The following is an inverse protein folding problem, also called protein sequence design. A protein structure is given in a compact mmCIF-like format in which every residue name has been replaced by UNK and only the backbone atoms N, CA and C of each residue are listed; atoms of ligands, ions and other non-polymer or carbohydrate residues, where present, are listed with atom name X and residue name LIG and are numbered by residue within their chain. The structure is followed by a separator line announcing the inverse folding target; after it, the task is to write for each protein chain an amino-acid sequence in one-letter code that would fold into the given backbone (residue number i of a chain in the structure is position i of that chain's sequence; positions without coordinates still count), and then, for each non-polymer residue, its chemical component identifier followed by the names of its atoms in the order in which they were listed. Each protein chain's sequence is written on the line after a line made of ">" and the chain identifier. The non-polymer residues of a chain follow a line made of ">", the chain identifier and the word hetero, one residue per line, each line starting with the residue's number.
data_IF_547905511173
#
_entry.id   IF_547905511173
#
_cell.length_a   1.000
_cell.length_b   1.000
_cell.length_c   1.000
_cell.angle_alpha   90.00
_cell.angle_beta   90.00
_cell.angle_gamma   90.00
#
_symmetry.space_group_name_H-M   'P 1'
#
loop_
_entity.id
_entity.type
_entity.pdbx_description
1 polymer ?
#
# COMPACT_ATOMS: atom_id res chain seq x y z
N UNK A 1 -2.15 -2.51 6.32
CA UNK A 1 -2.99 -3.39 6.78
C UNK A 1 -2.62 -4.65 7.40
N UNK A 2 -2.57 -5.47 5.90
CA UNK A 2 -2.35 -7.15 5.95
C UNK A 2 -0.82 -7.26 7.03
N UNK A 3 -0.23 -6.36 6.51
CA UNK A 3 1.34 -6.37 6.88
C UNK A 3 1.27 -6.07 8.42
N UNK A 4 0.72 -5.51 8.94
CA UNK A 4 0.55 -4.95 10.51
C UNK A 4 -0.41 -6.42 11.42
N UNK A 5 -1.20 -6.74 10.66
CA UNK A 5 -1.89 -8.20 10.65
C UNK A 5 -0.89 -9.15 11.82
N UNK A 6 -0.04 -9.33 10.38
CA UNK A 6 0.98 -10.52 10.25
C UNK A 6 2.33 -10.12 11.54
N UNK A 7 2.26 -9.05 12.03
CA UNK A 7 3.00 -8.52 13.01
C UNK A 7 2.17 -8.94 14.58
N UNK A 8 1.03 -8.60 14.63
CA UNK A 8 0.36 -8.55 15.67
C UNK A 8 -0.41 -9.89 16.00
N UNK A 9 -0.75 -10.77 15.20
CA UNK A 9 -1.71 -11.84 15.15
C UNK A 9 -0.78 -13.43 14.82
N UNK A 10 0.96 -13.14 13.76
CA UNK A 10 1.90 -14.00 13.40
C UNK A 10 1.46 -14.02 12.17
N UNK A 11 2.26 -14.55 11.00
CA UNK A 11 1.41 -14.85 9.67
C UNK A 11 0.79 -16.01 9.49
N UNK A 12 -0.56 -15.54 8.82
CA UNK A 12 -1.12 -16.61 8.78
C UNK A 12 -2.05 -16.52 7.10
N UNK A 13 -2.51 -17.02 6.50
CA UNK A 13 -3.05 -16.98 4.82
C UNK A 13 -3.95 -16.08 4.67
N UNK A 14 -4.89 -15.56 5.65
CA UNK A 14 -5.92 -14.93 5.84
C UNK A 14 -5.37 -13.52 5.17
N UNK A 15 -3.92 -13.36 6.32
CA UNK A 15 -3.56 -11.42 6.10
C UNK A 15 -2.73 -11.62 4.63
N UNK A 16 -2.41 -12.62 3.98
CA UNK A 16 -1.78 -12.31 2.66
C UNK A 16 -2.82 -12.45 1.75
N UNK A 17 -3.46 -13.05 2.22
CA UNK A 17 -4.95 -12.87 1.06
C UNK A 17 -5.19 -11.52 1.34
N UNK A 18 -5.95 -10.89 2.43
CA UNK A 18 -5.73 -9.23 2.57
C UNK A 18 -4.89 -8.30 1.33
N UNK A 19 -3.27 -9.16 1.49
CA UNK A 19 -1.75 -7.81 1.28
C UNK A 19 -2.31 -8.52 -0.31
N UNK A 20 -2.80 -9.41 -0.83
CA UNK A 20 -2.97 -9.59 -2.73
C UNK A 20 -4.14 -8.93 -3.01
N UNK A 21 -5.50 -8.80 -2.20
CA UNK A 21 -6.17 -8.10 -2.89
C UNK A 21 -5.63 -6.47 -2.98
N UNK A 22 -5.47 -6.30 -2.04
CA UNK A 22 -4.58 -4.51 -1.97
C UNK A 22 -4.23 -4.34 -3.06
N UNK A 23 -2.90 -5.24 -3.34
CA UNK A 23 -1.90 -5.25 -3.77
C UNK A 23 -2.32 -5.16 -5.51
N UNK A 24 -3.16 -6.14 -5.68
CA UNK A 24 -4.09 -5.82 -6.98
C UNK A 24 -4.81 -5.02 -7.78
N UNK A 25 -5.68 -4.64 -6.36
CA UNK A 25 -6.12 -3.08 -6.78
C UNK A 25 -5.22 -1.65 -6.89
N UNK A 26 -4.56 -1.70 -5.77
CA UNK A 26 -3.54 -1.12 -6.55
C UNK A 26 -2.50 -1.08 -7.83
N UNK A 27 -2.21 -2.30 -8.25
CA UNK A 27 -1.64 -2.27 -9.30
C UNK A 27 -2.14 -1.83 -10.65
N UNK A 28 -4.16 -2.48 -10.68
CA UNK A 28 -4.62 -1.99 -11.34
C UNK A 28 -4.97 -0.51 -11.74
N UNK A 29 -4.95 0.14 -10.72
CA UNK A 29 -5.12 1.33 -10.71
C UNK A 29 -3.82 2.00 -10.81
N UNK A 30 -2.05 1.79 -10.88
CA UNK A 30 -1.44 2.38 -11.04
C UNK A 30 -1.13 2.16 -13.21
N UNK A 31 -1.59 0.43 -13.23
CA UNK A 31 -1.75 0.49 -14.81
C UNK A 31 -2.58 1.03 -15.58
N UNK A 32 -3.57 1.60 -14.78
CA UNK A 32 -4.69 2.81 -15.75
C UNK A 32 -4.00 3.77 -15.74
N UNK A 33 -3.33 4.48 -14.80
CA UNK A 33 -2.71 5.80 -14.74
C UNK A 33 -1.40 5.76 -15.99
N UNK A 34 -0.41 4.57 -16.22
CA UNK A 34 0.40 4.61 -16.60
C UNK A 34 -0.43 4.60 -18.20
N UNK A 35 -1.82 3.35 -18.62
CA UNK A 35 -1.95 3.07 -20.04
C UNK A 35 -2.57 5.12 -20.27
N UNK A 36 -3.37 5.94 -19.88
CA UNK A 36 -3.56 6.92 -19.80
C UNK A 36 -2.55 7.93 -20.46
N UNK A 37 -1.02 8.08 -19.50
CA UNK A 37 -0.01 8.66 -19.94
C UNK A 37 0.77 8.16 -21.42
N UNK A 38 1.08 6.77 -21.41
CA UNK A 38 2.01 6.52 -23.18
C UNK A 38 1.35 6.58 -24.18
N UNK A 39 0.20 7.62 -24.08
CA UNK A 39 -0.32 7.92 -25.60
C UNK A 39 0.29 9.34 -25.71
N UNK A 40 1.01 9.17 -27.30
CA UNK A 40 1.56 10.47 -27.82
C UNK A 40 1.37 12.16 -27.14
N UNK A 41 1.80 12.82 -26.96
CA UNK A 41 1.35 13.82 -26.65
C UNK A 41 0.77 14.28 -25.16
N UNK A 42 0.26 13.58 -24.62
CA UNK A 42 -0.17 13.55 -22.92
C UNK A 42 0.77 13.96 -22.23
N UNK A 43 1.22 15.05 -21.28
CA UNK A 43 2.09 15.22 -20.34
C UNK A 43 2.17 13.91 -19.04
N UNK A 44 3.08 13.57 -18.53
CA UNK A 44 3.47 13.16 -17.33
C UNK A 44 2.75 13.57 -16.72
N UNK A 45 1.99 13.18 -15.43
CA UNK A 45 1.53 13.78 -14.73
C UNK A 45 2.56 13.47 -13.07
N UNK A 46 3.11 14.71 -12.63
CA UNK A 46 3.89 14.62 -11.39
C UNK A 46 5.07 14.47 -11.78
N UNK A 47 6.20 14.39 -10.62
CA UNK A 47 7.54 14.25 -10.58
C UNK A 47 8.01 12.69 -11.27
N UNK A 48 9.11 12.82 -11.98
CA UNK A 48 9.84 11.45 -11.95
C UNK A 48 10.96 11.12 -11.19
N UNK A 49 11.39 9.69 -10.96
CA UNK A 49 12.42 9.52 -10.16
C UNK A 49 13.16 8.19 -11.07
N UNK A 50 14.15 8.51 -11.25
CA UNK A 50 15.10 7.45 -12.00
C UNK A 50 14.61 7.63 -13.58
N UNK A 51 13.80 8.57 -14.18
CA UNK A 51 12.89 8.60 -15.41
C UNK A 51 11.59 7.96 -15.76
N UNK A 52 11.43 7.38 -14.69
CA UNK A 52 9.95 6.82 -14.57
C UNK A 52 8.86 7.65 -13.67
N UNK A 53 7.61 7.73 -13.68
CA UNK A 53 7.03 8.31 -12.69
C UNK A 53 6.57 7.54 -11.68
N UNK A 54 5.90 8.38 -10.79
CA UNK A 54 5.40 7.63 -9.47
C UNK A 54 4.66 6.62 -9.48
N UNK A 55 3.56 7.03 -10.95
CA UNK A 55 3.11 5.65 -11.09
C UNK A 55 3.31 4.30 -11.30
N UNK A 56 4.36 4.59 -12.11
CA UNK A 56 4.95 3.20 -12.57
C UNK A 56 6.04 2.77 -11.43
N UNK A 57 6.30 3.55 -10.85
CA UNK A 57 6.85 2.85 -9.55
C UNK A 57 5.72 2.29 -8.57
N UNK A 58 4.49 2.76 -8.25
CA UNK A 58 3.76 2.02 -7.55
C UNK A 58 3.83 0.80 -7.87
N UNK A 59 3.08 1.03 -9.78
CA UNK A 59 2.97 -0.45 -10.24
C UNK A 59 4.07 -1.76 -9.91
N UNK A 60 5.19 -1.12 -10.20
CA UNK A 60 6.26 -2.00 -9.99
C UNK A 60 6.49 -2.96 -8.67
N UNK A 61 6.63 -1.56 -7.62
CA UNK A 61 6.26 -2.00 -6.28
C UNK A 61 4.58 -3.34 -5.34
N UNK A 62 3.61 -3.04 -6.28
CA UNK A 62 2.72 -3.91 -6.53
C UNK A 62 2.66 -5.19 -7.31
N UNK A 63 3.52 -5.12 -8.54
CA UNK A 63 3.57 -6.12 -8.91
C UNK A 63 4.92 -7.12 -7.91
N UNK A 64 5.86 -6.54 -7.73
CA UNK A 64 6.48 -7.03 -6.61
C UNK A 64 6.31 -7.76 -5.59
N UNK A 65 5.23 -7.15 -4.70
CA UNK A 65 4.20 -7.22 -3.84
C UNK A 65 3.41 -8.98 -4.34
N UNK A 66 2.54 -8.82 -5.28
CA UNK A 66 2.04 -9.53 -5.66
C UNK A 66 2.61 -11.04 -5.97
N UNK A 67 3.68 -11.02 -6.65
CA UNK A 67 4.66 -11.94 -6.45
C UNK A 67 5.80 -12.50 -5.26
N UNK A 68 6.09 -12.05 -3.87
CA UNK A 68 6.47 -12.59 -3.60
C UNK A 68 5.71 -13.17 -2.27
N UNK A 69 4.26 -12.59 -2.03
CA UNK A 69 3.67 -13.17 -1.68
C UNK A 69 3.02 -14.06 -2.32
N UNK A 70 2.81 -14.63 -3.29
CA UNK A 70 2.50 -16.00 -4.08
C UNK A 70 3.44 -16.51 -3.96
N UNK A 71 4.96 -16.26 -4.01
CA UNK A 71 6.20 -17.34 -4.01
C UNK A 71 5.65 -17.42 -2.47
N UNK A 72 5.84 -16.46 -1.49
CA UNK A 72 5.32 -17.11 0.22
C UNK A 72 4.11 -17.92 -0.15
N UNK A 73 3.20 -18.22 -0.29
CA UNK A 73 1.94 -18.81 -0.28
C UNK A 73 2.25 -19.91 -0.98
N UNK A 74 3.08 -20.01 -2.07
CA UNK A 74 3.53 -21.25 -3.03
C UNK A 74 4.32 -22.51 -2.29
N UNK A 75 4.92 -21.61 -1.13
CA UNK A 75 6.25 -22.30 -0.17
C UNK A 75 5.33 -22.42 0.77
N UNK A 76 4.08 -22.45 1.50
CA UNK A 76 3.44 -22.37 2.47
C UNK A 76 3.76 -23.27 3.34
N UNK A 77 4.11 -23.87 4.19
CA UNK A 77 4.52 -25.69 4.54
C UNK A 77 3.19 -25.55 6.22
N UNK A 78 2.44 -26.26 6.27
CA UNK A 78 2.04 -27.00 7.47
C UNK A 78 2.47 -27.05 8.52
N UNK A 79 3.96 -26.77 8.57
CA UNK A 79 4.55 -26.78 10.03
C UNK A 79 4.21 -25.55 10.55
N UNK A 80 4.46 -24.28 9.87
CA UNK A 80 4.71 -23.16 10.13
C UNK A 80 3.29 -22.72 10.41
N UNK A 81 2.13 -23.29 10.00
CA UNK A 81 0.68 -23.16 10.92
C UNK A 81 1.02 -23.57 11.93
N UNK A 82 1.43 -25.07 12.73
CA UNK A 82 1.75 -25.68 13.81
C UNK A 82 2.16 -24.75 14.88
N UNK A 83 3.41 -23.76 14.38
CA UNK A 83 3.51 -22.72 15.60
C UNK A 83 2.79 -21.59 15.16
N UNK A 84 2.35 -20.81 14.14
CA UNK A 84 1.44 -20.16 14.12
C UNK A 84 0.27 -20.17 14.58
N UNK A 85 -0.62 -21.52 15.19
CA UNK A 85 -1.37 -22.02 16.01
C UNK A 85 -1.78 -22.00 17.51
N UNK A 86 -0.23 -21.96 18.09
CA UNK A 86 -0.10 -21.42 19.38
C UNK A 86 -0.65 -20.30 19.61
N UNK A 87 -1.77 -20.35 20.83
CA UNK A 87 -1.68 -18.84 20.66
C UNK A 87 -0.98 -17.85 21.17
N UNK A 88 -0.40 -17.46 20.60
CA UNK A 88 0.62 -16.25 20.83
C UNK A 88 0.40 -15.21 21.53
N UNK A 89 0.43 -15.17 22.50
CA UNK A 89 0.12 -13.77 23.38
C UNK A 89 1.61 -12.84 23.10
N UNK A 90 1.23 -12.71 21.85
CA UNK A 90 2.29 -11.82 21.15
C UNK A 90 1.93 -10.15 22.44
N UNK A 91 3.11 -10.16 22.89
CA UNK A 91 3.08 -8.78 23.66
C UNK A 91 4.11 -8.05 22.64
N UNK A 92 3.70 -7.60 22.21
CA UNK A 92 4.11 -6.76 20.83
C UNK A 92 5.36 -6.36 21.04
N UNK A 93 6.39 -6.44 20.83
CA UNK A 93 7.70 -5.70 20.79
C UNK A 93 7.82 -4.15 20.85
N UNK A 94 8.61 -3.50 21.60
CA UNK A 94 8.03 -2.09 21.53
C UNK A 94 7.98 -1.20 19.87
N UNK A 95 9.12 -2.30 19.03
CA UNK A 95 9.57 -1.71 17.68
C UNK A 95 8.29 -2.47 17.00
N UNK A 96 7.35 -3.40 17.28
CA UNK A 96 6.32 -3.31 16.50
C UNK A 96 5.45 -2.79 16.46
N UNK A 97 4.85 -2.28 17.45
CA UNK A 97 4.16 -1.21 18.33
C UNK A 97 4.29 0.13 17.90
N UNK A 98 5.56 0.67 17.52
CA UNK A 98 6.14 2.26 17.22
C UNK A 98 6.19 1.38 15.61
N UNK A 99 6.31 0.54 15.00
CA UNK A 99 5.99 -0.06 13.43
C UNK A 99 4.28 0.22 13.00
N UNK A 100 3.44 -0.38 13.82
CA UNK A 100 1.80 -0.10 13.61
C UNK A 100 1.50 1.62 14.03
N UNK A 101 2.28 2.11 14.61
CA UNK A 101 1.70 3.28 15.56
C UNK A 101 2.08 4.30 14.42
N UNK A 102 3.02 3.93 13.56
CA UNK A 102 4.05 4.68 12.51
C UNK A 102 2.92 4.95 11.25
N UNK A 103 2.53 3.56 10.76
CA UNK A 103 1.75 2.93 9.71
C UNK A 103 0.62 3.79 9.93
N UNK A 104 0.02 3.56 11.05
CA UNK A 104 -1.37 4.41 10.92
C UNK A 104 -1.56 5.72 11.49
N UNK A 105 -0.58 6.33 11.51
CA UNK A 105 -0.12 7.90 11.72
C UNK A 105 -0.10 8.50 10.81
N UNK A 106 0.78 7.74 9.50
CA UNK A 106 1.06 7.96 8.14
C UNK A 106 -0.11 7.89 7.49
N UNK A 107 -0.75 6.89 7.60
CA UNK A 107 -2.43 6.89 6.82
C UNK A 107 -2.99 7.88 7.09
N UNK A 108 -3.94 8.35 8.16
CA UNK A 108 -4.16 9.29 8.80
C UNK A 108 -3.82 10.42 8.35
N UNK A 109 -2.68 10.60 8.70
CA UNK A 109 -1.71 11.99 8.07
C UNK A 109 -1.88 12.15 6.80
N UNK A 110 -2.13 11.32 5.63
CA UNK A 110 -2.43 11.09 4.34
C UNK A 110 -3.57 11.82 4.13
N UNK A 111 -4.67 11.06 4.45
CA UNK A 111 -5.79 11.19 4.29
C UNK A 111 -6.21 12.38 4.66
N UNK A 112 -5.79 13.34 5.93
CA UNK A 112 -5.94 14.14 6.30
C UNK A 112 -5.74 15.31 5.50
N UNK A 113 -4.35 15.22 5.37
CA UNK A 113 -3.75 15.85 4.60
C UNK A 113 -4.20 16.40 2.99
N UNK A 114 -5.00 14.99 2.24
CA UNK A 114 -5.63 14.65 1.01
C UNK A 114 -6.95 15.84 1.54
N UNK A 115 -7.65 15.31 2.29
CA UNK A 115 -8.92 16.08 2.60
C UNK A 115 -9.03 17.93 2.84
N UNK A 116 -7.58 17.95 3.17
CA UNK A 116 -7.50 19.54 3.21
C UNK A 116 -7.08 20.63 2.35
N UNK A 117 -6.50 19.96 1.21
CA UNK A 117 -6.30 19.80 0.05
C UNK A 117 -7.07 19.72 -0.84
N UNK A 118 -8.12 18.99 -1.11
CA UNK A 118 -8.89 18.60 -2.07
C UNK A 118 -10.69 18.67 -1.57
N UNK A 119 -10.93 18.66 -0.43
CA UNK A 119 -11.98 18.26 0.20
C UNK A 119 -12.55 17.08 -0.11
N UNK A 120 -14.37 16.97 0.06
CA UNK A 120 -14.99 15.91 -0.68
C UNK A 120 -15.06 15.74 -2.42
N UNK A 121 -13.93 16.10 -3.10
CA UNK A 121 -14.32 16.74 -4.22
C UNK A 121 -13.04 15.47 -5.27
N UNK A 122 -13.37 16.04 -6.54
CA UNK A 122 -12.41 15.33 -6.97
C UNK A 122 -10.51 16.59 -6.94
N UNK A 123 -9.63 16.00 -6.56
CA UNK A 123 -8.45 16.79 -6.67
C UNK A 123 -7.94 17.55 -8.10
N UNK A 124 -7.58 18.92 -8.30
CA UNK A 124 -7.32 19.52 -9.41
C UNK A 124 -6.07 19.25 -10.02
N UNK A 125 -5.67 18.62 -11.21
CA UNK A 125 -4.34 18.14 -11.40
C UNK A 125 -3.22 19.36 -10.92
N UNK A 126 -3.51 20.19 -11.08
CA UNK A 126 -2.23 21.21 -9.89
C UNK A 126 -3.03 22.20 -9.14
N UNK A 127 -3.11 21.53 -8.03
CA UNK A 127 -3.94 22.66 -6.52
C UNK A 127 -2.79 23.73 -6.36
N UNK A 128 -3.52 24.97 -6.75
CA UNK A 128 -3.11 26.32 -6.06
C UNK A 128 -3.28 26.66 -4.85
N UNK A 129 -4.57 26.01 -4.21
CA UNK A 129 -5.18 26.79 -3.09
C UNK A 129 -5.44 25.57 -2.35
N UNK A 130 -5.77 25.58 -1.30
CA UNK A 130 -5.95 24.38 -0.42
C UNK A 130 -7.50 24.68 0.12
N UNK A 131 -8.40 23.80 -0.15
CA UNK A 131 -10.36 23.45 0.12
C UNK A 131 -10.60 24.23 1.49
N UNK A 132 -9.76 24.07 2.60
CA UNK A 132 -10.00 24.73 3.76
C UNK A 132 -9.08 25.59 4.31
N UNK A 133 -8.86 26.42 3.24
CA UNK A 133 -7.30 27.84 3.80
C UNK A 133 -8.06 28.44 3.10
N UNK A 134 -9.20 28.64 2.25
CA UNK A 134 -9.49 29.53 1.20
C UNK A 134 -11.39 29.69 1.34
#
# INVERSE_FOLDING_TARGET
>A
FGFMLNVIYGPQQRHYGVILLAALFGAATSLRQISLHVIPGTPGYGSSILGYHYYTWAFIIFAMTILGVAVLLALWNKAWNAEAGAPHQTTLSGLGRFACLAAIGVVLLNVGLTFVECGPYQCPDNPVSYWLMD
#
